data_IF_546388283426
#
_entry.id   IF_546388283426
#
_cell.length_a   1.000
_cell.length_b   1.000
_cell.length_c   1.000
_cell.angle_alpha   90.00
_cell.angle_beta   90.00
_cell.angle_gamma   90.00
#
_symmetry.space_group_name_H-M   'P 1'
#
loop_
_entity.id
_entity.type
_entity.pdbx_description
1 polymer ?
#
# COMPACT_ATOMS: atom_id res chain seq x y z
N UNK A 1 -17.57 -42.54 -124.58
CA UNK A 1 -18.26 -42.99 -123.90
C UNK A 1 -17.46 -43.16 -122.11
N UNK A 2 -16.56 -44.03 -122.50
CA UNK A 2 -15.97 -43.90 -120.91
C UNK A 2 -15.32 -43.14 -120.36
N UNK A 3 -14.88 -41.79 -120.88
CA UNK A 3 -14.14 -40.82 -119.94
C UNK A 3 -15.19 -40.07 -119.30
N UNK A 4 -16.59 -39.83 -119.62
CA UNK A 4 -17.48 -39.19 -118.83
C UNK A 4 -17.77 -40.36 -117.48
N UNK A 5 -17.55 -41.30 -117.57
CA UNK A 5 -18.04 -42.12 -116.26
C UNK A 5 -17.12 -42.16 -115.39
N UNK A 6 -15.72 -41.94 -115.68
CA UNK A 6 -14.82 -42.21 -114.86
C UNK A 6 -14.72 -41.09 -114.01
N UNK A 7 -14.90 -39.50 -114.61
CA UNK A 7 -15.03 -38.33 -114.20
C UNK A 7 -16.37 -37.84 -112.96
N UNK A 8 -17.63 -38.92 -113.24
CA UNK A 8 -18.31 -39.17 -112.30
C UNK A 8 -18.38 -39.67 -111.24
N UNK A 9 -17.38 -41.36 -110.96
CA UNK A 9 -16.91 -41.42 -110.15
C UNK A 9 -15.94 -40.83 -109.43
N UNK A 10 -14.72 -40.10 -109.55
CA UNK A 10 -14.02 -39.63 -108.84
C UNK A 10 -14.85 -38.50 -107.89
N UNK A 11 -15.43 -37.58 -108.87
CA UNK A 11 -16.48 -36.37 -108.18
C UNK A 11 -17.54 -37.09 -106.75
N UNK A 12 -17.98 -38.52 -107.08
CA UNK A 12 -18.85 -38.90 -106.02
C UNK A 12 -17.79 -39.40 -105.07
N UNK A 13 -16.58 -40.06 -105.48
CA UNK A 13 -15.61 -40.49 -104.28
C UNK A 13 -15.19 -39.20 -103.33
N UNK A 14 -14.91 -38.01 -104.25
CA UNK A 14 -14.37 -36.64 -103.50
C UNK A 14 -15.37 -36.27 -102.32
N UNK A 15 -17.00 -36.31 -103.17
CA UNK A 15 -17.88 -36.34 -102.25
C UNK A 15 -18.22 -37.19 -100.73
N UNK A 16 -18.32 -38.32 -100.96
CA UNK A 16 -18.00 -39.12 -100.32
C UNK A 16 -17.49 -39.06 -98.75
N UNK A 17 -15.98 -38.65 -99.26
CA UNK A 17 -15.01 -38.67 -98.28
C UNK A 17 -14.86 -37.57 -97.47
N UNK A 18 -14.92 -35.70 -98.87
CA UNK A 18 -15.69 -34.68 -98.19
C UNK A 18 -16.65 -35.22 -96.53
N UNK A 19 -17.64 -35.46 -97.40
CA UNK A 19 -18.71 -35.53 -96.09
C UNK A 19 -18.58 -36.48 -95.02
N UNK A 20 -17.54 -37.69 -95.19
CA UNK A 20 -16.73 -38.47 -93.64
C UNK A 20 -16.60 -37.88 -92.70
N UNK A 21 -15.08 -36.33 -93.76
CA UNK A 21 -13.99 -35.44 -93.23
C UNK A 21 -14.91 -34.56 -92.18
N UNK A 22 -16.11 -34.37 -92.72
CA UNK A 22 -16.58 -33.29 -92.14
C UNK A 22 -17.89 -33.84 -90.62
N UNK A 23 -18.25 -35.06 -91.22
CA UNK A 23 -19.02 -35.65 -90.03
C UNK A 23 -18.10 -35.97 -88.81
N UNK A 24 -16.85 -36.42 -88.96
CA UNK A 24 -16.00 -36.84 -88.08
C UNK A 24 -14.76 -35.67 -87.32
N UNK A 25 -15.12 -34.31 -88.14
CA UNK A 25 -14.93 -33.18 -87.50
C UNK A 25 -16.16 -32.53 -86.57
N UNK A 26 -17.63 -33.18 -87.28
CA UNK A 26 -18.76 -32.46 -86.65
C UNK A 26 -18.33 -33.04 -85.32
N UNK A 27 -18.55 -34.64 -85.13
CA UNK A 27 -18.44 -35.70 -84.07
C UNK A 27 -17.13 -35.25 -82.69
N UNK A 28 -15.79 -34.63 -83.35
CA UNK A 28 -14.71 -33.89 -82.53
C UNK A 28 -15.41 -32.44 -82.38
N UNK A 29 -16.08 -31.83 -83.23
CA UNK A 29 -16.69 -30.25 -82.28
C UNK A 29 -17.58 -31.05 -81.00
N UNK A 30 -18.79 -31.82 -81.49
CA UNK A 30 -20.00 -31.94 -80.40
C UNK A 30 -18.83 -32.55 -78.84
N UNK A 31 -17.93 -33.36 -79.52
CA UNK A 31 -17.31 -33.79 -77.70
C UNK A 31 -16.22 -32.78 -77.16
N UNK A 32 -15.84 -31.53 -78.07
CA UNK A 32 -15.19 -30.40 -76.95
C UNK A 32 -16.53 -29.67 -76.84
N UNK A 33 -17.49 -29.47 -77.25
CA UNK A 33 -18.60 -28.58 -76.86
C UNK A 33 -19.20 -29.57 -75.39
N UNK A 34 -19.25 -30.63 -75.41
CA UNK A 34 -19.78 -31.38 -73.87
C UNK A 34 -18.89 -31.22 -73.13
N UNK A 35 -17.08 -31.48 -73.14
CA UNK A 35 -16.39 -31.25 -72.04
C UNK A 35 -16.35 -30.35 -71.75
N UNK A 36 -16.30 -28.97 -72.86
CA UNK A 36 -16.73 -27.38 -72.26
C UNK A 36 -17.63 -27.33 -71.05
N UNK A 37 -19.12 -28.06 -71.69
CA UNK A 37 -20.26 -27.61 -70.87
C UNK A 37 -19.98 -28.24 -69.33
N UNK A 38 -19.11 -29.39 -69.42
CA UNK A 38 -18.81 -30.68 -68.22
C UNK A 38 -17.98 -29.65 -67.28
N UNK A 39 -17.07 -28.89 -67.81
CA UNK A 39 -16.34 -27.80 -67.24
C UNK A 39 -17.20 -26.38 -66.55
N UNK A 40 -17.74 -25.85 -67.19
CA UNK A 40 -18.59 -24.60 -66.90
C UNK A 40 -19.74 -25.79 -65.73
N UNK A 41 -20.29 -26.72 -66.21
CA UNK A 41 -21.05 -27.09 -64.79
C UNK A 41 -20.12 -27.36 -63.34
N UNK A 42 -19.08 -27.87 -63.30
CA UNK A 42 -18.07 -28.22 -62.48
C UNK A 42 -17.79 -26.77 -61.86
N UNK A 43 -17.43 -25.24 -62.95
CA UNK A 43 -17.37 -24.33 -62.44
C UNK A 43 -18.53 -23.88 -61.64
N UNK A 44 -19.26 -23.82 -62.04
CA UNK A 44 -20.81 -23.77 -61.46
C UNK A 44 -21.40 -24.15 -60.21
N UNK A 45 -21.14 -25.35 -60.18
CA UNK A 45 -20.85 -25.86 -58.43
C UNK A 45 -19.75 -25.48 -58.05
N UNK A 46 -18.76 -25.10 -57.81
CA UNK A 46 -17.68 -24.39 -57.26
C UNK A 46 -18.00 -23.28 -56.94
N UNK A 47 -18.49 -22.13 -57.74
CA UNK A 47 -19.15 -20.70 -57.70
C UNK A 47 -20.11 -21.21 -56.02
N UNK A 48 -21.60 -21.73 -56.34
CA UNK A 48 -22.58 -22.39 -55.59
C UNK A 48 -21.69 -22.89 -54.16
N UNK A 49 -20.67 -23.84 -54.33
CA UNK A 49 -20.16 -23.95 -52.99
C UNK A 49 -19.58 -22.96 -52.27
N UNK A 50 -18.52 -22.23 -52.96
CA UNK A 50 -18.27 -21.01 -52.76
C UNK A 50 -19.08 -19.66 -52.14
N UNK A 51 -19.75 -19.52 -52.66
CA UNK A 51 -21.19 -18.52 -52.09
C UNK A 51 -21.78 -19.18 -51.06
N UNK A 52 -22.12 -20.66 -50.93
CA UNK A 52 -22.68 -21.24 -49.90
C UNK A 52 -21.87 -20.71 -48.25
N UNK A 53 -20.32 -21.32 -48.71
CA UNK A 53 -19.58 -21.20 -47.63
C UNK A 53 -19.39 -19.77 -47.19
N UNK A 54 -19.64 -18.67 -48.01
CA UNK A 54 -19.27 -17.41 -47.42
C UNK A 54 -20.84 -16.83 -47.08
N UNK A 55 -21.81 -17.45 -47.36
CA UNK A 55 -22.93 -17.11 -46.56
C UNK A 55 -23.08 -17.64 -44.99
N UNK A 56 -22.55 -18.53 -45.07
CA UNK A 56 -22.83 -19.33 -43.97
C UNK A 56 -20.93 -19.05 -42.65
N UNK A 57 -19.94 -18.19 -42.99
CA UNK A 57 -18.90 -18.40 -42.32
C UNK A 57 -18.56 -16.52 -42.57
N UNK A 58 -19.35 -15.83 -43.21
CA UNK A 58 -19.46 -14.58 -43.27
C UNK A 58 -20.47 -14.08 -41.68
N UNK A 59 -21.17 -14.19 -41.70
CA UNK A 59 -21.95 -13.68 -40.63
C UNK A 59 -21.35 -14.37 -39.31
N UNK A 60 -20.73 -15.75 -38.89
CA UNK A 60 -20.02 -16.27 -38.15
C UNK A 60 -18.85 -15.28 -37.69
N UNK A 61 -17.63 -15.06 -38.50
CA UNK A 61 -17.04 -13.97 -38.34
C UNK A 61 -17.29 -13.00 -37.93
N UNK A 62 -18.32 -11.95 -38.79
CA UNK A 62 -18.48 -11.06 -38.30
C UNK A 62 -19.42 -10.55 -36.59
N UNK A 63 -20.08 -11.44 -36.15
CA UNK A 63 -20.51 -11.87 -35.00
C UNK A 63 -19.21 -12.16 -34.14
N UNK A 64 -18.26 -13.08 -34.46
CA UNK A 64 -17.27 -13.12 -33.24
C UNK A 64 -16.04 -11.98 -33.39
N UNK A 65 -16.04 -11.06 -34.12
CA UNK A 65 -15.23 -9.81 -33.99
C UNK A 65 -16.04 -8.89 -33.57
N UNK A 66 -17.35 -8.42 -33.89
CA UNK A 66 -18.05 -7.98 -33.13
C UNK A 66 -18.11 -8.08 -31.54
N UNK A 67 -18.29 -9.57 -30.93
CA UNK A 67 -18.00 -9.38 -29.95
C UNK A 67 -16.86 -9.76 -29.31
N UNK A 68 -15.54 -9.59 -30.04
CA UNK A 68 -14.06 -9.39 -29.51
C UNK A 68 -14.01 -7.79 -29.53
N UNK A 69 -14.64 -7.12 -30.43
CA UNK A 69 -14.62 -5.35 -30.72
C UNK A 69 -15.51 -4.63 -29.26
N UNK A 70 -16.74 -5.36 -28.94
CA UNK A 70 -17.19 -5.01 -27.54
C UNK A 70 -16.48 -5.46 -26.47
N UNK A 71 -15.97 -6.46 -26.29
CA UNK A 71 -15.34 -7.24 -25.29
C UNK A 71 -14.33 -6.08 -25.01
N UNK A 72 -13.29 -5.81 -25.93
CA UNK A 72 -12.01 -5.09 -25.97
C UNK A 72 -12.41 -3.33 -24.93
N UNK A 73 -13.72 -3.10 -25.59
CA UNK A 73 -14.21 -2.01 -25.31
C UNK A 73 -14.46 -1.24 -24.35
N UNK A 74 -15.21 -2.94 -23.54
CA UNK A 74 -15.65 -2.62 -22.20
C UNK A 74 -14.01 -2.85 -21.22
N UNK A 75 -13.30 -3.62 -21.61
CA UNK A 75 -12.13 -3.81 -21.20
C UNK A 75 -11.21 -2.65 -20.65
N UNK A 76 -11.37 -1.82 -21.90
CA UNK A 76 -10.27 -0.66 -22.04
C UNK A 76 -11.51 0.24 -20.72
N UNK A 77 -12.48 0.34 -21.06
CA UNK A 77 -13.74 1.35 -19.88
C UNK A 77 -13.47 0.75 -18.49
N UNK A 78 -13.34 -0.42 -18.57
CA UNK A 78 -12.72 -0.69 -16.94
C UNK A 78 -11.67 -0.31 -16.48
N UNK A 79 -10.40 -0.41 -17.53
CA UNK A 79 -9.23 0.00 -17.10
C UNK A 79 -9.06 1.24 -16.56
N UNK A 80 -9.86 2.42 -17.62
CA UNK A 80 -10.07 3.73 -17.41
C UNK A 80 -10.53 4.06 -15.71
N UNK A 81 -11.59 2.89 -15.32
CA UNK A 81 -12.47 3.15 -14.38
C UNK A 81 -11.15 3.00 -13.05
N UNK A 82 -10.74 1.61 -13.29
CA UNK A 82 -9.47 1.48 -12.51
C UNK A 82 -8.88 2.72 -11.86
N UNK A 83 -7.91 3.14 -13.17
CA UNK A 83 -6.96 3.98 -13.34
C UNK A 83 -7.63 5.14 -12.28
N UNK A 84 -8.93 5.79 -12.55
CA UNK A 84 -9.39 6.76 -12.25
C UNK A 84 -9.75 6.53 -10.71
N UNK A 85 -10.24 5.18 -10.18
CA UNK A 85 -10.13 4.57 -8.58
C UNK A 85 -8.92 4.53 -8.09
N UNK A 86 -7.51 3.94 -8.79
CA UNK A 86 -6.16 4.46 -7.98
C UNK A 86 -5.91 5.76 -8.14
N UNK A 87 -5.92 6.61 -8.97
CA UNK A 87 -5.33 7.76 -8.68
C UNK A 87 -6.53 8.85 -7.39
N UNK A 88 -7.86 8.37 -7.55
CA UNK A 88 -8.51 8.54 -6.32
C UNK A 88 -7.96 8.60 -4.77
N UNK A 89 -7.67 6.72 -5.01
CA UNK A 89 -7.38 6.23 -3.68
C UNK A 89 -5.69 6.99 -3.31
N UNK A 90 -4.97 7.05 -4.19
CA UNK A 90 -3.78 8.06 -4.36
C UNK A 90 -4.26 9.59 -3.17
N UNK A 91 -4.86 10.23 -3.83
CA UNK A 91 -4.73 11.66 -3.29
C UNK A 91 -5.53 11.37 -2.14
N UNK A 92 -5.93 10.38 -1.72
CA UNK A 92 -6.77 9.99 -0.52
C UNK A 92 -5.60 9.97 0.67
N UNK A 93 -4.75 8.99 0.21
CA UNK A 93 -3.85 8.57 0.92
C UNK A 93 -2.46 9.63 1.36
N UNK A 94 -2.53 10.35 0.28
CA UNK A 94 -1.72 11.87 0.27
C UNK A 94 -2.20 12.81 1.36
N UNK A 95 -3.40 13.01 1.10
CA UNK A 95 -4.42 13.46 2.33
C UNK A 95 -4.53 12.85 3.52
N UNK A 96 -4.60 11.80 3.86
CA UNK A 96 -4.38 11.03 5.02
C UNK A 96 -3.02 10.92 5.71
N UNK A 97 -1.67 11.02 4.98
CA UNK A 97 -0.66 10.89 5.17
C UNK A 97 -0.29 12.64 5.33
N UNK A 98 -0.70 13.26 4.98
CA UNK A 98 -0.62 14.93 5.49
C UNK A 98 -0.92 15.12 6.79
N UNK A 99 -2.40 14.91 7.30
CA UNK A 99 -3.26 14.57 8.11
C UNK A 99 -2.49 13.90 9.48
N UNK A 100 -2.02 12.65 9.50
CA UNK A 100 -1.00 12.35 10.06
C UNK A 100 -0.06 13.12 10.42
N UNK A 101 0.98 13.77 10.18
CA UNK A 101 1.84 14.35 10.13
C UNK A 101 1.60 15.77 10.72
N UNK A 102 0.42 16.00 10.50
CA UNK A 102 -0.12 17.32 11.43
C UNK A 102 -0.18 17.08 12.90
N UNK A 103 -1.21 15.55 13.09
CA UNK A 103 -1.72 15.09 13.94
C UNK A 103 -0.21 15.02 15.07
N UNK A 104 0.51 14.41 14.20
CA UNK A 104 1.79 14.43 15.29
C UNK A 104 2.56 15.59 15.55
N UNK A 105 2.02 17.00 15.02
CA UNK A 105 2.72 18.09 15.61
C UNK A 105 2.04 19.21 16.44
N UNK A 106 0.46 18.79 15.88
CA UNK A 106 -0.50 18.68 17.67
C UNK A 106 -0.56 18.01 18.47
N UNK A 107 0.03 16.82 18.68
CA UNK A 107 0.10 15.64 19.93
C UNK A 107 1.32 16.28 20.59
N UNK A 108 2.55 16.73 19.57
CA UNK A 108 3.98 16.90 20.32
C UNK A 108 3.64 18.70 20.68
N UNK A 109 2.63 19.31 20.06
CA UNK A 109 2.30 20.60 20.81
C UNK A 109 1.72 20.63 21.99
N UNK A 110 0.55 19.59 21.96
CA UNK A 110 -0.32 19.59 22.76
C UNK A 110 -0.04 18.65 24.67
N UNK A 111 1.41 17.74 24.21
CA UNK A 111 2.38 17.37 25.12
C UNK A 111 3.50 18.03 25.49
N UNK A 112 3.88 19.72 24.15
CA UNK A 112 4.86 20.46 25.03
C UNK A 112 3.74 21.10 26.26
N UNK A 113 2.67 21.21 25.74
CA UNK A 113 1.82 22.40 26.86
C UNK A 113 1.07 21.80 28.21
N UNK A 114 1.48 20.71 28.07
CA UNK A 114 0.80 19.69 28.95
C UNK A 114 2.16 19.91 30.47
N UNK A 115 3.56 19.24 29.57
CA UNK A 115 4.55 19.71 29.97
C UNK A 115 4.83 21.11 31.00
N UNK A 116 4.79 22.11 30.38
CA UNK A 116 4.54 23.48 30.59
C UNK A 116 3.41 23.93 31.95
N UNK A 117 2.27 23.09 31.80
CA UNK A 117 1.07 22.91 32.86
C UNK A 117 2.06 22.42 34.32
N UNK A 118 1.93 21.28 33.93
CA UNK A 118 2.64 20.23 34.98
C UNK A 118 4.15 20.84 35.74
N UNK A 119 4.98 21.75 34.91
CA UNK A 119 5.71 22.48 35.71
C UNK A 119 5.04 23.70 36.14
N UNK A 120 4.10 24.31 36.06
CA UNK A 120 3.36 25.33 36.90
C UNK A 120 2.47 24.94 37.98
N UNK A 121 2.52 23.87 37.77
CA UNK A 121 1.83 23.20 38.99
C UNK A 121 2.57 22.72 40.27
N UNK A 122 3.45 22.23 39.92
CA UNK A 122 4.71 21.61 40.57
C UNK A 122 5.25 23.08 41.36
N UNK A 123 5.79 24.61 40.43
CA UNK A 123 5.82 25.66 40.99
C UNK A 123 4.72 26.15 42.23
N UNK A 124 3.67 25.86 41.81
CA UNK A 124 2.44 26.41 42.53
C UNK A 124 2.76 25.24 43.84
N UNK A 125 3.09 24.36 44.01
CA UNK A 125 3.05 23.24 45.00
C UNK A 125 3.99 23.61 46.07
N UNK A 126 5.48 24.01 45.02
CA UNK A 126 6.20 24.24 46.44
C UNK A 126 6.20 25.46 47.00
N UNK A 127 5.26 26.85 46.17
CA UNK A 127 5.57 27.84 46.61
C UNK A 127 4.65 28.14 47.81
N UNK A 128 3.33 27.06 47.76
CA UNK A 128 2.27 26.37 48.81
C UNK A 128 2.65 25.87 50.01
N UNK A 129 3.84 24.76 49.67
CA UNK A 129 4.45 24.36 50.46
C UNK A 129 5.46 25.33 51.62
N UNK A 130 6.57 26.38 50.87
CA UNK A 130 7.45 27.21 51.28
C UNK A 130 6.51 28.19 52.00
N UNK A 131 5.21 28.61 51.39
CA UNK A 131 4.81 29.63 52.80
C UNK A 131 3.80 28.52 53.90
N UNK A 132 3.28 27.54 53.58
CA UNK A 132 3.12 26.62 55.11
C UNK A 132 4.31 26.01 55.90
N UNK A 133 5.59 26.36 55.42
CA UNK A 133 6.38 25.97 56.32
C UNK A 133 6.94 27.27 56.95
N UNK A 134 7.05 28.39 56.41
CA UNK A 134 7.15 29.39 57.06
C UNK A 134 6.37 30.04 58.09
N UNK A 135 4.99 29.31 57.98
CA UNK A 135 3.62 29.08 59.13
C UNK A 135 4.06 28.66 60.56
N UNK A 136 4.88 26.91 60.00
CA UNK A 136 5.01 26.33 60.99
C UNK A 136 6.33 26.27 61.37
N UNK A 137 7.38 27.12 61.46
CA UNK A 137 8.76 26.90 62.04
C UNK A 137 9.49 25.89 62.65
N UNK A 138 9.76 25.13 61.80
CA UNK A 138 10.65 23.66 61.56
C UNK A 138 11.79 24.13 60.57
N UNK A 139 13.11 23.47 61.23
CA UNK A 139 14.33 23.86 60.23
C UNK A 139 14.99 22.13 59.86
N UNK A 140 15.33 21.82 58.48
CA UNK A 140 16.30 20.99 58.76
C UNK A 140 16.09 19.73 57.75
N UNK A 141 16.70 19.34 56.48
CA UNK A 141 17.43 18.30 56.27
C UNK A 141 18.45 18.49 55.01
N UNK A 142 19.04 17.99 54.92
CA UNK A 142 20.56 17.89 54.35
C UNK A 142 20.51 18.36 52.86
N UNK A 143 20.74 19.49 52.17
CA UNK A 143 20.68 19.98 50.46
C UNK A 143 21.40 18.81 49.85
N UNK A 144 20.62 18.79 49.06
CA UNK A 144 21.21 17.68 47.78
C UNK A 144 21.76 18.60 47.36
N UNK A 145 22.79 18.09 46.14
CA UNK A 145 23.85 19.15 45.36
C UNK A 145 22.60 20.18 44.15
N UNK A 146 21.16 19.28 43.57
CA UNK A 146 20.78 20.51 43.02
C UNK A 146 19.59 20.76 44.53
N UNK A 147 19.21 22.13 44.78
CA UNK A 147 18.11 22.24 45.26
C UNK A 147 17.12 22.34 44.09
N UNK A 148 15.35 22.24 44.79
CA UNK A 148 14.35 21.93 43.47
C UNK A 148 14.53 23.05 41.99
N UNK A 149 14.77 24.10 42.54
CA UNK A 149 15.08 24.83 41.27
C UNK A 149 16.22 25.31 40.60
N UNK A 150 17.32 24.71 41.32
CA UNK A 150 18.27 24.01 40.23
C UNK A 150 18.12 22.54 39.72
N UNK A 151 17.34 21.70 40.28
CA UNK A 151 16.60 20.56 39.42
C UNK A 151 16.01 20.95 38.39
N UNK A 152 15.19 21.47 38.58
CA UNK A 152 14.19 21.72 37.81
C UNK A 152 15.03 22.25 36.08
N UNK A 153 15.61 23.93 36.79
CA UNK A 153 16.28 24.18 35.83
C UNK A 153 17.19 23.72 34.48
N UNK A 154 17.65 22.83 35.59
CA UNK A 154 18.77 21.92 34.77
C UNK A 154 18.11 20.57 33.96
N UNK A 155 16.72 20.22 34.23
CA UNK A 155 15.41 19.39 33.70
C UNK A 155 14.77 20.00 32.38
N UNK A 156 14.86 21.59 32.72
CA UNK A 156 14.25 22.82 31.24
C UNK A 156 14.70 22.36 30.41
N UNK A 157 16.61 22.72 30.81
CA UNK A 157 17.63 23.09 29.73
C UNK A 157 17.47 21.45 29.61
N UNK A 158 18.21 20.01 29.33
CA UNK A 158 17.57 19.02 29.61
C UNK A 158 16.57 18.32 28.18
N UNK A 159 15.25 19.02 28.51
CA UNK A 159 14.19 18.47 27.50
C UNK A 159 14.85 19.98 26.82
N UNK A 160 15.15 20.63 26.35
CA UNK A 160 15.27 21.83 24.91
C UNK A 160 16.45 21.20 24.59
N UNK A 161 17.36 20.54 25.22
CA UNK A 161 18.30 19.64 24.23
C UNK A 161 17.45 18.19 23.51
N UNK A 162 16.65 17.85 24.20
CA UNK A 162 15.34 16.56 23.72
C UNK A 162 15.29 17.30 22.44
N UNK A 163 14.63 18.84 22.25
CA UNK A 163 13.26 19.19 21.36
C UNK A 163 14.35 19.61 20.55
N UNK A 164 15.95 19.54 20.57
CA UNK A 164 16.45 20.29 19.10
C UNK A 164 17.18 18.62 18.74
N UNK A 165 16.63 17.71 19.00
CA UNK A 165 17.21 16.63 18.47
C UNK A 165 18.80 16.52 19.35
N UNK A 166 19.06 17.20 19.94
CA UNK A 166 20.54 17.23 20.96
C UNK A 166 20.55 16.09 21.75
N UNK A 167 20.07 14.52 21.37
CA UNK A 167 19.47 13.96 22.14
C UNK A 167 20.88 13.21 23.09
N UNK A 168 22.46 13.16 22.93
CA UNK A 168 23.51 12.80 23.86
C UNK A 168 23.56 14.06 24.62
N UNK A 169 23.35 14.91 24.08
CA UNK A 169 23.15 16.39 25.84
C UNK A 169 22.11 15.93 26.68
N UNK A 170 21.04 15.67 25.87
CA UNK A 170 19.51 15.40 27.08
C UNK A 170 19.87 13.98 27.46
N UNK A 171 20.70 13.51 27.14
CA UNK A 171 20.45 11.86 28.13
C UNK A 171 21.37 12.45 28.96
N UNK A 172 22.52 13.13 28.65
CA UNK A 172 23.90 12.98 29.87
C UNK A 172 22.44 14.30 31.05
N UNK A 173 22.08 14.84 30.49
CA UNK A 173 21.54 15.83 31.45
C UNK A 173 20.69 15.34 32.15
N UNK A 174 19.52 14.10 31.78
CA UNK A 174 18.80 13.16 32.52
C UNK A 174 18.97 12.26 33.52
N UNK A 175 20.37 11.90 33.05
CA UNK A 175 21.03 10.86 33.73
C UNK A 175 22.03 11.58 34.73
N UNK A 176 22.56 13.07 35.08
CA UNK A 176 22.98 13.99 35.63
C UNK A 176 21.61 14.26 36.63
N UNK A 177 20.96 14.54 36.42
CA UNK A 177 19.58 14.46 37.05
C UNK A 177 19.25 13.67 38.05
N UNK A 178 19.06 12.79 37.66
CA UNK A 178 18.47 10.97 38.06
C UNK A 178 19.57 10.56 39.20
N UNK A 179 20.86 10.65 38.85
CA UNK A 179 21.92 10.13 39.62
C UNK A 179 22.30 11.67 40.90
N UNK A 180 21.73 12.46 40.70
CA UNK A 180 22.02 13.58 41.87
C UNK A 180 20.76 13.51 42.82
N UNK A 181 19.31 13.16 41.99
CA UNK A 181 18.04 13.33 43.03
C UNK A 181 17.08 12.35 42.68
N UNK A 182 17.23 10.60 42.56
CA UNK A 182 16.24 10.10 42.23
C UNK A 182 14.94 10.01 42.88
N UNK A 183 14.90 10.91 44.19
CA UNK A 183 13.45 10.93 44.59
C UNK A 183 12.84 12.27 44.78
N UNK A 184 13.41 12.87 43.37
CA UNK A 184 12.48 13.88 43.06
C UNK A 184 11.33 14.20 42.54
N UNK A 185 10.32 15.22 42.72
CA UNK A 185 9.26 14.88 41.79
C UNK A 185 8.85 15.29 40.13
N UNK A 186 10.73 15.22 40.15
CA UNK A 186 10.47 15.53 38.32
C UNK A 186 11.24 14.11 37.94
N UNK A 187 12.02 13.42 39.10
CA UNK A 187 12.81 11.89 38.87
C UNK A 187 11.93 11.07 37.64
N UNK A 188 10.66 10.52 37.86
CA UNK A 188 10.12 9.85 37.09
C UNK A 188 9.79 10.50 35.96
N UNK A 189 9.61 11.78 35.57
CA UNK A 189 9.89 12.18 34.07
C UNK A 189 11.04 12.40 33.34
N UNK A 190 12.37 12.61 34.47
CA UNK A 190 13.70 12.68 33.90
C UNK A 190 14.20 10.75 33.08
N UNK A 191 13.57 9.75 34.17
CA UNK A 191 13.34 8.54 33.65
C UNK A 191 12.37 7.98 32.42
N UNK A 192 11.34 9.04 32.00
CA UNK A 192 11.31 8.61 30.90
C UNK A 192 11.73 9.25 29.96
N UNK A 193 11.92 10.73 29.97
CA UNK A 193 12.83 11.23 28.65
C UNK A 193 14.09 10.28 28.72
N UNK A 194 14.69 10.04 29.52
CA UNK A 194 15.70 9.46 29.21
C UNK A 194 15.60 8.28 28.58
N UNK A 195 14.85 7.25 28.11
CA UNK A 195 14.17 6.32 27.88
C UNK A 195 13.54 6.97 26.51
N UNK A 196 13.28 7.94 25.79
CA UNK A 196 12.92 8.79 24.70
C UNK A 196 13.59 9.21 24.28
N UNK A 197 14.86 9.51 24.67
CA UNK A 197 16.52 9.95 24.06
C UNK A 197 16.68 8.11 23.13
N UNK A 198 17.10 7.63 24.06
CA UNK A 198 17.63 6.56 23.51
C UNK A 198 16.79 6.07 22.45
N UNK A 199 15.01 5.92 22.52
CA UNK A 199 14.42 5.46 21.74
C UNK A 199 14.28 6.49 20.58
N UNK A 200 14.24 7.63 20.41
CA UNK A 200 14.68 8.71 19.88
C UNK A 200 16.18 8.28 18.73
N UNK A 201 17.11 7.77 19.41
CA UNK A 201 18.24 7.11 18.61
C UNK A 201 18.14 6.00 18.22
N UNK A 202 16.93 5.45 18.00
CA UNK A 202 16.70 4.00 17.81
C UNK A 202 17.57 2.60 18.63
N UNK A 203 18.32 3.30 19.77
CA UNK A 203 18.47 2.36 20.71
C UNK A 203 17.64 1.81 21.41
N UNK A 204 16.72 0.84 20.86
CA UNK A 204 15.44 0.03 21.49
C UNK A 204 15.75 -0.40 22.45
N UNK A 205 16.96 -1.25 22.76
CA UNK A 205 17.35 -2.10 24.08
C UNK A 205 17.68 -1.19 24.92
N UNK A 206 18.56 -0.15 25.01
CA UNK A 206 18.57 1.16 25.90
C UNK A 206 17.48 1.22 26.55
N UNK A 207 15.99 1.86 25.32
CA UNK A 207 15.41 2.79 25.73
C UNK A 207 14.34 1.57 26.33
N UNK A 208 14.21 0.43 26.04
CA UNK A 208 13.06 -0.64 26.92
C UNK A 208 13.65 -0.73 28.43
N UNK A 209 15.13 -0.95 28.79
CA UNK A 209 15.30 -0.86 29.59
C UNK A 209 15.21 0.35 30.66
N UNK A 210 15.60 1.74 29.92
CA UNK A 210 14.70 2.98 31.28
C UNK A 210 13.26 3.13 30.85
N UNK A 211 12.41 2.66 30.17
CA UNK A 211 11.27 2.66 30.28
C UNK A 211 11.11 1.42 31.45
N UNK A 212 11.24 0.60 31.51
CA UNK A 212 10.67 -0.43 32.65
C UNK A 212 11.35 0.31 34.24
N UNK A 213 12.11 0.73 34.03
CA UNK A 213 12.67 2.09 35.51
C UNK A 213 11.20 2.82 35.34
N UNK A 214 10.38 3.27 34.51
CA UNK A 214 9.57 4.55 35.27
C UNK A 214 8.65 3.65 36.17
N UNK A 215 8.36 2.32 36.04
CA UNK A 215 7.32 1.62 36.57
C UNK A 215 7.80 1.47 38.78
N UNK A 216 9.11 1.75 38.82
CA UNK A 216 9.68 1.96 40.25
C UNK A 216 9.31 3.46 40.47
N UNK A 217 8.42 4.29 40.24
CA UNK A 217 8.44 5.35 40.66
C UNK A 217 6.76 5.36 40.55
N UNK A 218 6.06 5.04 42.22
CA UNK A 218 5.21 4.76 42.68
C UNK A 218 3.61 5.96 42.27
N UNK A 219 2.74 5.51 41.31
CA UNK A 219 1.93 6.98 41.37
C UNK A 219 2.46 7.86 40.20
N UNK A 220 3.36 7.49 39.27
CA UNK A 220 4.03 8.56 38.21
C UNK A 220 2.23 8.26 37.35
N UNK A 221 2.49 9.81 36.37
CA UNK A 221 1.77 9.84 35.33
C UNK A 221 2.29 9.54 34.19
N UNK A 222 3.23 8.70 34.49
CA UNK A 222 4.25 8.16 33.05
C UNK A 222 3.98 6.96 32.49
N UNK A 223 2.79 6.24 33.77
CA UNK A 223 2.96 4.51 33.68
C UNK A 223 2.23 3.94 32.60
N UNK A 224 1.40 4.50 31.55
CA UNK A 224 0.78 4.49 30.17
C UNK A 224 1.41 4.85 29.48
N UNK A 225 2.19 5.81 29.32
CA UNK A 225 2.85 6.36 28.10
C UNK A 225 3.99 5.29 28.20
N UNK A 226 5.21 4.90 29.23
CA UNK A 226 6.24 4.24 28.98
C UNK A 226 5.35 2.93 28.80
N UNK A 227 4.63 2.03 29.10
CA UNK A 227 4.13 1.14 28.79
C UNK A 227 3.64 0.81 27.43
N UNK A 228 3.27 1.94 26.80
CA UNK A 228 2.56 2.38 25.38
C UNK A 228 4.49 1.51 24.87
N UNK A 229 5.25 2.65 24.86
CA UNK A 229 6.29 2.96 24.46
C UNK A 229 7.24 1.83 24.58
N UNK A 230 7.50 1.13 25.65
CA UNK A 230 7.91 -0.52 25.75
C UNK A 230 7.24 -1.47 24.41
N UNK A 231 5.67 -1.49 24.14
CA UNK A 231 5.30 -2.19 23.42
C UNK A 231 5.88 -1.75 21.57
N UNK A 232 6.11 -0.39 21.64
CA UNK A 232 6.26 -0.08 20.30
C UNK A 232 8.03 -0.01 20.01
N UNK A 233 8.60 0.14 21.49
CA UNK A 233 10.37 -0.40 21.15
C UNK A 233 10.66 -1.79 21.23
N UNK A 234 9.95 -3.02 21.31
CA UNK A 234 10.10 -3.77 21.37
C UNK A 234 9.14 -4.62 19.97
N UNK A 235 8.53 -3.75 19.54
CA UNK A 235 7.97 -3.86 17.97
C UNK A 235 8.96 -3.41 16.97
N UNK A 236 9.89 -2.31 17.45
CA UNK A 236 10.90 -1.78 16.41
C UNK A 236 12.00 -2.86 16.48
N UNK A 237 12.17 -3.71 17.73
CA UNK A 237 13.38 -4.66 17.86
C UNK A 237 12.70 -5.77 16.78
N UNK A 238 11.85 -5.92 16.55
CA UNK A 238 11.29 -7.45 15.61
C UNK A 238 10.69 -8.33 16.77
N UNK A 239 10.44 -7.89 17.88
CA UNK A 239 10.80 -9.20 19.31
C UNK A 239 8.83 -8.91 19.39
N UNK A 240 7.94 -8.98 18.03
CA UNK A 240 6.80 -9.05 18.47
C UNK A 240 5.83 -9.83 19.37
N UNK A 241 6.06 -10.81 20.17
CA UNK A 241 5.48 -11.47 21.04
C UNK A 241 5.84 -10.73 22.20
N UNK A 242 6.88 -10.13 22.45
CA UNK A 242 7.20 -9.37 23.63
C UNK A 242 6.15 -7.76 23.70
N UNK A 243 6.38 -7.18 21.75
CA UNK A 243 5.36 -6.22 21.83
C UNK A 243 3.92 -6.90 22.05
N UNK A 244 3.55 -7.75 21.93
CA UNK A 244 2.22 -7.85 22.07
C UNK A 244 1.76 -8.06 23.39
N UNK A 245 2.76 -8.38 24.52
CA UNK A 245 2.36 -8.53 25.80
C UNK A 245 2.40 -6.99 26.27
N UNK A 246 3.15 -5.98 25.77
CA UNK A 246 3.12 -5.27 26.45
C UNK A 246 1.85 -4.02 25.59
N UNK A 247 1.54 -4.39 24.79
CA UNK A 247 0.49 -3.40 24.67
C UNK A 247 -0.86 -4.49 25.38
N UNK A 248 -0.72 -5.59 25.52
CA UNK A 248 -1.85 -5.80 25.91
C UNK A 248 -1.67 -5.83 27.57
N UNK A 249 -0.60 -5.85 28.16
CA UNK A 249 -0.22 -5.13 29.42
C UNK A 249 -1.40 -3.58 29.15
N UNK A 250 -0.71 -2.77 28.66
CA UNK A 250 -1.29 -1.08 28.05
C UNK A 250 -3.44 -1.74 28.37
N UNK A 251 -3.94 -2.22 27.44
CA UNK A 251 -5.07 -2.57 27.91
C UNK A 251 -5.44 -3.03 29.19
N UNK A 252 -4.96 -4.03 29.47
CA UNK A 252 -5.83 -4.53 31.00
C UNK A 252 -5.48 -3.73 32.23
N UNK A 253 -3.94 -2.94 32.13
CA UNK A 253 -3.89 -2.22 33.64
C UNK A 253 -4.30 -0.41 33.16
N UNK A 254 -4.35 -0.36 31.69
CA UNK A 254 -4.74 0.95 31.80
C UNK A 254 -5.95 1.65 30.65
N UNK A 255 -6.92 0.95 31.09
CA UNK A 255 -7.98 0.56 30.43
C UNK A 255 -9.01 2.71 30.57
N UNK A 256 -8.47 3.05 30.98
CA UNK A 256 -8.73 4.53 30.35
C UNK A 256 -7.60 5.28 30.27
N UNK A 257 -7.06 4.75 29.89
CA UNK A 257 -5.31 5.57 28.95
C UNK A 257 -5.90 6.26 27.38
N UNK A 258 -5.72 7.51 27.05
CA UNK A 258 -5.73 7.98 26.23
C UNK A 258 -4.85 6.91 25.03
N UNK A 259 -4.26 6.19 25.24
CA UNK A 259 -3.18 5.67 24.25
C UNK A 259 -3.89 3.68 24.13
N UNK A 260 -5.25 3.72 24.76
CA UNK A 260 -5.54 1.84 25.29
C UNK A 260 -6.39 1.78 23.57
N UNK A 261 -7.05 2.71 22.41
CA UNK A 261 -7.31 2.66 21.44
C UNK A 261 -5.85 2.02 20.18
N UNK A 262 -4.90 3.11 20.85
CA UNK A 262 -4.12 2.45 20.04
C UNK A 262 -3.12 1.65 20.16
N UNK A 263 -2.75 1.09 21.74
CA UNK A 263 -2.19 0.01 21.56
C UNK A 263 -3.34 -1.21 21.60
N UNK A 264 -4.87 -1.64 21.30
CA UNK A 264 -5.57 -2.34 21.05
C UNK A 264 -5.63 -2.08 19.36
N UNK A 265 -5.19 -1.38 18.22
CA UNK A 265 -5.27 -1.48 17.02
C UNK A 265 -3.83 -1.98 16.98
N UNK A 266 -2.74 -1.24 17.54
CA UNK A 266 -1.76 -2.44 17.29
C UNK A 266 -1.28 -3.57 17.81
N UNK A 267 -1.87 -4.22 18.68
CA UNK A 267 -2.23 -5.56 18.94
C UNK A 267 -2.89 -6.37 18.00
N UNK A 268 -4.36 -5.83 17.52
CA UNK A 268 -4.84 -6.42 16.21
C UNK A 268 -3.90 -6.33 14.96
N UNK A 269 -2.93 -5.95 14.46
CA UNK A 269 -2.26 -5.71 13.94
C UNK A 269 -0.99 -6.30 13.68
N UNK A 270 -0.78 -7.07 14.88
CA UNK A 270 0.70 -7.71 15.12
C UNK A 270 0.20 -9.29 14.95
N UNK A 271 -1.23 -9.39 15.24
CA UNK A 271 -1.54 -10.82 16.08
C UNK A 271 -2.14 -11.09 14.39
N UNK A 272 -2.70 -10.55 13.26
CA UNK A 272 -3.09 -11.22 11.64
C UNK A 272 -1.69 -10.94 11.08
N UNK A 273 0.05 -11.02 11.58
CA UNK A 273 0.85 -11.45 10.90
C UNK A 273 1.49 -12.72 11.69
#
# INVERSE_FOLDING_TARGET
MVKSFKIIFLFILILTNSSLIFSQSSKNYDKELRRLNAKIDRVRVLVDSLEFNDRLLLPELMSAFRKSVSSKAQQDSITIVMMKRINTLNNKIAKLENQAKFMDSTSLEIYNKLIMIENKIVTLTNSYNEMSQMKSGSIAATEPQFNAAKYKKHYMKSLGFFQNQEYDSAIKGFADLLSSDATNDLADNCQYWLAECYYSKKDFKRAVGEFVKVFNYAGTDKDDDAQLKLGLAYQSMGSIEKAKQEFQRLIDYFPGSEYYPKAKDALRKLSLD
#
